data_IF_294637803749
#
_entry.id   IF_294637803749
#
_cell.length_a   1.000
_cell.length_b   1.000
_cell.length_c   1.000
_cell.angle_alpha   90.00
_cell.angle_beta   90.00
_cell.angle_gamma   90.00
#
_symmetry.space_group_name_H-M   'P 1'
#
loop_
_entity.id
_entity.type
_entity.pdbx_description
1 polymer ?
#
# COMPACT_ATOMS: atom_id res chain seq x y z
N UNK A 1 -30.01 53.15 -35.43
CA UNK A 1 -30.09 52.15 -35.01
C UNK A 1 -29.18 51.27 -34.57
N UNK A 2 -28.08 51.24 -34.83
CA UNK A 2 -26.69 50.29 -34.81
C UNK A 2 -26.42 50.66 -32.88
N UNK A 3 -26.82 51.80 -32.35
CA UNK A 3 -26.14 52.19 -31.25
C UNK A 3 -26.46 51.05 -29.67
N UNK A 4 -27.81 50.60 -29.99
CA UNK A 4 -28.56 49.46 -28.78
C UNK A 4 -28.37 47.99 -28.42
N UNK A 5 -27.78 47.51 -29.98
CA UNK A 5 -27.42 46.26 -29.81
C UNK A 5 -25.89 46.15 -29.15
N UNK A 6 -24.92 46.96 -29.30
CA UNK A 6 -23.49 46.99 -28.37
C UNK A 6 -23.31 46.29 -27.27
N UNK A 7 -24.22 47.25 -26.04
CA UNK A 7 -24.34 46.51 -24.71
C UNK A 7 -25.19 44.83 -24.67
N UNK A 8 -25.95 44.79 -25.38
CA UNK A 8 -26.35 43.28 -25.15
C UNK A 8 -25.86 42.31 -25.79
N UNK A 9 -25.15 42.79 -26.28
CA UNK A 9 -23.85 41.36 -26.96
C UNK A 9 -23.33 41.24 -26.00
N UNK A 10 -22.37 42.26 -25.46
CA UNK A 10 -21.72 42.22 -24.19
C UNK A 10 -22.20 41.36 -23.19
N UNK A 11 -22.96 41.65 -22.89
CA UNK A 11 -23.89 40.91 -21.60
C UNK A 11 -24.01 39.81 -21.83
N UNK A 12 -24.12 39.33 -23.62
CA UNK A 12 -24.51 38.12 -23.78
C UNK A 12 -23.35 37.33 -23.67
N UNK A 13 -22.32 37.71 -24.39
CA UNK A 13 -20.91 37.49 -24.36
C UNK A 13 -20.22 37.22 -22.58
N UNK A 14 -20.42 38.27 -21.79
CA UNK A 14 -20.59 37.93 -20.22
C UNK A 14 -21.22 37.05 -19.60
N UNK A 15 -22.25 36.54 -20.16
CA UNK A 15 -22.75 35.61 -19.41
C UNK A 15 -22.64 34.34 -19.90
N UNK A 16 -22.15 34.35 -21.51
CA UNK A 16 -21.91 32.63 -21.66
C UNK A 16 -20.33 32.39 -21.09
N UNK A 17 -19.46 33.60 -20.57
CA UNK A 17 -18.08 33.28 -19.65
C UNK A 17 -18.24 32.91 -18.65
N UNK A 18 -19.53 32.48 -17.92
CA UNK A 18 -20.13 32.47 -16.59
C UNK A 18 -19.74 30.92 -16.50
N UNK A 19 -20.47 30.22 -17.85
CA UNK A 19 -20.46 28.64 -17.35
C UNK A 19 -19.25 28.24 -17.43
N UNK A 20 -18.20 28.40 -17.43
CA UNK A 20 -16.65 27.97 -17.65
C UNK A 20 -16.82 27.12 -16.17
N UNK A 21 -17.20 26.28 -15.46
CA UNK A 21 -16.47 25.99 -14.64
C UNK A 21 -14.12 25.02 -14.37
N UNK A 22 -14.44 25.26 -13.50
CA UNK A 22 -13.02 24.34 -13.72
C UNK A 22 -13.22 22.95 -13.85
N UNK A 23 -13.05 21.99 -14.44
CA UNK A 23 -12.51 20.18 -14.34
C UNK A 23 -12.51 20.38 -12.98
N UNK A 24 -14.14 19.40 -12.55
CA UNK A 24 -14.15 18.94 -11.55
C UNK A 24 -12.79 17.57 -10.99
N UNK A 25 -12.06 18.05 -10.64
CA UNK A 25 -10.70 16.90 -10.29
C UNK A 25 -11.91 15.29 -9.60
N UNK A 26 -10.98 14.58 -10.38
CA UNK A 26 -11.48 13.07 -10.21
C UNK A 26 -10.84 12.71 -9.51
N UNK A 27 -11.57 11.53 -8.60
CA UNK A 27 -10.75 10.35 -8.11
C UNK A 27 -9.98 9.43 -8.69
N UNK A 28 -8.45 9.20 -8.13
CA UNK A 28 -7.66 8.80 -8.59
C UNK A 28 -7.69 7.31 -7.60
N UNK A 29 -7.83 6.02 -8.45
CA UNK A 29 -7.09 4.67 -7.31
C UNK A 29 -6.02 4.50 -7.79
N UNK A 30 -4.90 3.88 -6.94
CA UNK A 30 -4.07 3.36 -6.73
C UNK A 30 -3.85 1.15 -6.85
N UNK A 31 -3.09 1.16 -6.93
CA UNK A 31 -3.34 -0.82 -6.28
C UNK A 31 -1.10 -0.64 -6.08
N UNK A 32 -0.81 -1.52 -5.18
CA UNK A 32 0.29 -2.15 -5.14
C UNK A 32 0.19 -3.49 -5.88
N UNK A 33 1.47 -3.51 -6.50
CA UNK A 33 1.42 -4.52 -7.26
C UNK A 33 3.26 -5.04 -7.03
N UNK A 34 3.20 -6.24 -6.00
CA UNK A 34 4.75 -6.64 -5.86
C UNK A 34 5.02 -7.76 -6.77
N UNK A 35 6.06 -7.48 -7.17
CA UNK A 35 7.06 -8.07 -8.55
C UNK A 35 7.83 -9.69 -7.67
N UNK A 36 7.17 -11.24 -7.89
CA UNK A 36 7.30 -12.16 -7.77
C UNK A 36 8.77 -12.32 -7.32
N UNK A 37 9.32 -13.50 -6.39
CA UNK A 37 10.74 -13.63 -6.27
C UNK A 37 11.46 -14.09 -7.16
N UNK A 38 12.96 -13.86 -7.39
CA UNK A 38 13.40 -13.89 -8.73
C UNK A 38 13.50 -15.95 -8.66
N UNK A 39 13.74 -16.43 -7.73
CA UNK A 39 13.22 -18.06 -8.01
C UNK A 39 12.54 -18.18 -7.01
N UNK A 40 11.84 -19.51 -6.95
CA UNK A 40 11.73 -20.14 -5.46
C UNK A 40 12.28 -20.93 -4.94
N UNK A 41 12.32 -21.20 -3.30
CA UNK A 41 13.00 -22.01 -2.47
C UNK A 41 12.43 -23.53 -2.89
N UNK A 42 14.25 -24.13 -3.00
CA UNK A 42 13.73 -25.52 -3.10
C UNK A 42 12.93 -26.37 -2.35
N UNK A 43 13.04 -26.21 -1.36
CA UNK A 43 12.33 -26.53 0.06
C UNK A 43 11.47 -25.99 0.59
N UNK A 44 10.64 -26.02 0.81
CA UNK A 44 9.60 -25.32 1.68
C UNK A 44 10.34 -25.04 3.23
N UNK A 45 10.32 -24.24 3.88
CA UNK A 45 10.84 -23.89 4.77
C UNK A 45 9.84 -24.09 6.42
N UNK A 46 8.56 -23.93 6.16
CA UNK A 46 7.41 -24.67 6.88
C UNK A 46 6.61 -25.84 6.09
N UNK A 47 6.92 -26.79 6.56
CA UNK A 47 6.42 -28.21 6.27
C UNK A 47 4.35 -28.38 6.38
N UNK A 48 3.97 -27.25 6.94
CA UNK A 48 2.34 -26.73 6.74
C UNK A 48 1.88 -25.97 5.84
N UNK A 49 0.97 -25.50 6.62
CA UNK A 49 0.12 -24.26 5.77
C UNK A 49 0.25 -22.80 6.69
N UNK A 50 0.61 -22.38 6.21
CA UNK A 50 0.89 -20.81 6.54
C UNK A 50 -0.67 -20.17 6.74
N UNK A 51 -1.27 -19.87 7.29
CA UNK A 51 -2.22 -18.74 7.06
C UNK A 51 -2.04 -17.34 7.34
N UNK A 52 -2.54 -16.46 6.37
CA UNK A 52 -1.68 -14.59 6.59
C UNK A 52 -3.40 -14.14 6.62
N UNK A 53 -3.90 -13.85 8.10
CA UNK A 53 -4.70 -12.91 8.13
C UNK A 53 -4.59 -11.72 7.30
N UNK A 54 -5.80 -10.75 7.51
CA UNK A 54 -5.75 -9.41 7.30
C UNK A 54 -4.81 -8.49 7.76
N UNK A 55 -4.12 -7.58 7.46
CA UNK A 55 -3.12 -6.71 8.30
C UNK A 55 -4.15 -5.40 9.19
N UNK A 56 -3.42 -5.82 10.36
CA UNK A 56 -4.59 -4.94 11.57
C UNK A 56 -3.73 -3.55 11.14
N UNK A 57 -4.34 -2.18 10.87
CA UNK A 57 -4.05 -0.49 10.84
C UNK A 57 -4.66 0.17 11.94
N UNK A 58 -4.34 1.25 11.95
CA UNK A 58 -5.13 2.10 12.99
C UNK A 58 -4.94 3.42 12.33
N UNK A 59 -5.67 4.33 12.56
CA UNK A 59 -6.04 5.68 11.92
C UNK A 59 -6.27 5.92 10.88
N UNK A 60 -4.94 6.98 10.19
CA UNK A 60 -4.86 6.98 8.94
C UNK A 60 -4.70 5.90 7.89
N UNK A 61 -3.86 5.08 8.32
CA UNK A 61 -3.53 4.19 7.60
C UNK A 61 -4.60 2.78 7.21
N UNK A 62 -5.85 3.10 8.16
CA UNK A 62 -6.83 2.05 8.03
C UNK A 62 -7.28 2.44 6.56
N UNK A 63 -7.61 3.53 6.63
CA UNK A 63 -8.30 4.29 5.44
C UNK A 63 -7.79 4.12 3.64
N UNK A 64 -8.47 4.18 2.70
CA UNK A 64 -8.27 4.19 1.54
C UNK A 64 -8.03 5.48 1.00
N UNK A 65 -7.69 6.32 1.74
CA UNK A 65 -6.93 7.66 1.22
C UNK A 65 -5.60 7.45 1.81
N UNK A 66 -4.62 7.90 0.67
CA UNK A 66 -2.98 7.36 0.41
C UNK A 66 -2.90 8.66 1.31
N UNK A 67 -1.62 8.32 2.25
CA UNK A 67 -1.07 9.49 3.56
C UNK A 67 0.07 9.58 3.04
N UNK A 68 0.83 10.89 3.67
CA UNK A 68 1.66 11.74 3.08
C UNK A 68 1.95 12.52 4.59
N UNK A 69 3.36 12.69 4.07
CA UNK A 69 3.96 13.75 4.87
C UNK A 69 5.16 14.46 4.05
N UNK A 70 5.41 16.07 5.18
CA UNK A 70 6.20 16.41 4.23
C UNK A 70 7.48 16.30 5.00
N UNK A 71 8.60 16.38 4.19
CA UNK A 71 10.13 16.27 5.00
C UNK A 71 10.40 17.55 6.04
N UNK A 72 9.68 18.24 5.54
CA UNK A 72 10.38 19.53 6.51
C UNK A 72 9.18 19.48 8.25
N UNK A 73 8.56 19.10 8.26
CA UNK A 73 7.53 18.34 9.34
C UNK A 73 7.04 16.77 9.27
N UNK A 74 7.42 16.13 9.61
CA UNK A 74 7.88 14.91 9.44
C UNK A 74 6.85 14.35 10.76
N UNK A 75 6.18 15.03 11.62
CA UNK A 75 5.59 14.63 12.22
C UNK A 75 4.00 14.97 12.35
N UNK A 76 3.83 15.86 11.43
CA UNK A 76 2.42 16.06 10.51
C UNK A 76 2.11 15.22 9.33
N UNK A 77 1.47 14.07 9.50
CA UNK A 77 0.98 13.43 8.66
C UNK A 77 -0.61 13.43 8.15
N UNK A 78 -0.80 13.93 7.17
CA UNK A 78 -2.11 13.60 5.89
C UNK A 78 -2.46 13.19 4.81
N UNK A 79 -3.81 12.96 4.60
CA UNK A 79 -4.29 12.12 3.33
C UNK A 79 -4.36 13.09 2.32
N UNK A 80 -4.51 12.40 1.10
CA UNK A 80 -4.39 12.94 -0.06
C UNK A 80 -6.20 12.88 -0.43
N UNK A 81 -6.74 14.25 -0.40
CA UNK A 81 -8.56 14.51 -1.22
C UNK A 81 -8.99 13.39 -2.16
N UNK A 82 -8.03 13.39 -3.02
CA UNK A 82 -8.71 12.65 -4.37
C UNK A 82 -7.61 11.72 -4.75
N UNK A 83 -6.87 11.03 -3.94
CA UNK A 83 -5.76 9.74 -4.48
C UNK A 83 -6.32 8.70 -3.01
N UNK A 84 -6.79 7.51 -3.86
CA UNK A 84 -6.71 6.80 -3.05
C UNK A 84 -6.40 4.97 -3.15
N UNK A 85 -6.09 4.52 -2.60
CA UNK A 85 -5.98 3.18 -2.53
C UNK A 85 -7.55 2.16 -2.95
N UNK A 86 -7.36 1.06 -3.68
CA UNK A 86 -7.85 0.45 -4.64
C UNK A 86 -8.77 -0.53 -3.21
N UNK A 87 -8.07 -0.61 -2.30
CA UNK A 87 -8.86 -1.22 -1.16
C UNK A 87 -8.37 -1.02 0.16
N UNK A 88 -8.57 -1.21 0.98
CA UNK A 88 -7.77 -0.71 2.27
C UNK A 88 -6.28 -1.38 2.21
N UNK A 89 -5.17 -0.58 2.86
CA UNK A 89 -3.99 -0.89 3.05
C UNK A 89 -3.72 -2.59 3.29
N UNK A 90 -4.34 -2.56 4.26
CA UNK A 90 -4.69 -4.06 5.22
C UNK A 90 -4.52 -5.10 4.49
N UNK A 91 -5.94 -5.12 3.56
CA UNK A 91 -6.44 -6.22 2.69
C UNK A 91 -5.08 -6.37 1.28
N UNK A 92 -4.53 -4.95 0.78
CA UNK A 92 -4.15 -4.85 -0.29
C UNK A 92 -2.57 -5.02 0.01
N UNK A 93 -1.62 -5.21 1.43
CA UNK A 93 -0.39 -5.62 1.51
C UNK A 93 -0.67 -7.27 2.08
N UNK A 94 -1.63 -7.57 2.61
CA UNK A 94 -1.72 -8.58 2.46
C UNK A 94 -1.61 -10.09 1.80
N UNK A 95 -2.18 -9.60 0.65
CA UNK A 95 -2.58 -10.27 -0.66
C UNK A 95 -1.44 -10.41 -1.85
N UNK A 96 -0.48 -9.28 -1.53
CA UNK A 96 0.35 -8.87 -2.62
C UNK A 96 1.47 -9.94 -1.46
N UNK A 97 1.56 -9.73 -0.15
CA UNK A 97 2.31 -10.64 0.63
C UNK A 97 1.90 -12.13 0.35
N UNK A 98 1.10 -12.68 0.53
CA UNK A 98 0.38 -13.72 0.19
C UNK A 98 1.09 -14.35 -1.43
N UNK A 99 1.02 -13.42 -2.12
CA UNK A 99 1.23 -13.78 -3.63
C UNK A 99 2.89 -14.21 -3.56
N UNK A 100 3.48 -12.96 -2.90
CA UNK A 100 4.57 -13.61 -2.72
C UNK A 100 5.34 -15.07 -2.53
N UNK A 101 4.73 -14.88 -1.02
CA UNK A 101 5.28 -15.78 -0.17
C UNK A 101 4.94 -17.44 -1.07
N UNK A 102 3.79 -17.54 -1.82
CA UNK A 102 3.31 -18.36 -2.49
C UNK A 102 4.66 -19.11 -3.33
N UNK A 103 4.97 -17.52 -4.32
CA UNK A 103 5.60 -17.88 -5.26
C UNK A 103 7.07 -18.35 -4.88
N UNK A 104 7.45 -17.82 -3.46
CA UNK A 104 8.23 -18.29 -3.20
C UNK A 104 8.72 -19.64 -2.30
N UNK A 105 7.46 -19.92 -2.35
CA UNK A 105 7.45 -21.38 -1.85
C UNK A 105 8.21 -21.26 -0.54
N UNK A 106 7.40 -20.74 0.36
CA UNK A 106 8.28 -20.37 1.21
C UNK A 106 7.25 -21.83 2.77
N UNK A 107 5.84 -21.75 2.28
CA UNK A 107 5.25 -23.16 3.19
C UNK A 107 4.52 -24.46 1.91
N UNK A 108 4.33 -25.22 2.21
CA UNK A 108 3.75 -25.82 1.32
C UNK A 108 2.30 -25.71 0.94
N UNK A 109 1.29 -24.80 1.80
CA UNK A 109 0.45 -23.92 1.40
C UNK A 109 0.79 -22.44 2.35
N UNK A 110 -0.01 -21.24 1.36
CA UNK A 110 -0.25 -20.57 1.92
C UNK A 110 -1.35 -19.71 1.55
N UNK A 111 -2.02 -19.62 2.42
CA UNK A 111 -3.75 -19.61 2.86
C UNK A 111 -4.23 -17.68 2.93
N UNK A 112 -5.28 -17.52 3.17
CA UNK A 112 -5.75 -16.56 3.58
C UNK A 112 -7.11 -17.33 4.72
N UNK A 113 -7.55 -16.58 5.69
CA UNK A 113 -8.54 -17.22 6.30
C UNK A 113 -10.10 -17.31 5.73
N UNK A 114 -10.26 -16.56 4.30
CA UNK A 114 -11.32 -16.86 3.37
C UNK A 114 -11.75 -18.29 2.61
N UNK A 115 -10.41 -19.00 3.12
CA UNK A 115 -10.24 -20.20 2.39
C UNK A 115 -10.77 -21.70 3.22
N UNK A 116 -10.67 -21.01 4.59
CA UNK A 116 -11.08 -21.93 5.62
C UNK A 116 -10.62 -23.17 5.58
N UNK A 117 -9.24 -23.45 5.59
CA UNK A 117 -8.17 -24.17 5.91
C UNK A 117 -7.67 -23.92 7.50
N UNK A 118 -8.26 -24.83 7.96
CA UNK A 118 -7.18 -25.23 9.69
C UNK A 118 -5.68 -25.18 9.41
N UNK A 119 -4.77 -24.29 9.79
CA UNK A 119 -3.48 -23.76 9.29
C UNK A 119 -2.42 -24.20 10.82
N UNK A 120 -1.69 -24.69 9.79
CA UNK A 120 -0.04 -25.00 10.98
C UNK A 120 0.47 -24.00 11.79
N UNK A 121 0.56 -22.64 11.17
CA UNK A 121 1.24 -21.46 11.03
C UNK A 121 0.69 -20.23 10.81
N UNK A 122 0.38 -19.11 11.35
CA UNK A 122 -0.30 -18.22 11.17
C UNK A 122 0.95 -16.86 11.30
N UNK A 123 0.52 -16.08 10.45
CA UNK A 123 1.55 -14.70 10.12
C UNK A 123 0.76 -13.30 10.25
N UNK A 124 1.02 -12.87 11.30
CA UNK A 124 0.10 -11.78 11.91
C UNK A 124 0.78 -10.58 11.17
N UNK A 125 0.22 -9.35 10.97
CA UNK A 125 1.05 -7.82 10.30
C UNK A 125 0.29 -6.87 10.82
N UNK A 126 0.79 -6.28 11.70
CA UNK A 126 0.28 -4.45 11.62
C UNK A 126 1.59 -3.85 11.26
N UNK A 127 0.44 -2.62 10.64
CA UNK A 127 0.95 -1.80 9.47
C UNK A 127 1.14 -0.46 10.31
N UNK A 128 2.71 -0.18 10.54
CA UNK A 128 2.47 1.08 11.23
C UNK A 128 2.64 2.44 10.56
N UNK A 129 3.56 2.15 9.27
CA UNK A 129 3.52 3.27 8.47
C UNK A 129 3.62 3.00 6.71
N UNK A 130 2.92 3.37 5.76
CA UNK A 130 2.75 3.11 4.95
C UNK A 130 2.29 4.46 4.45
N UNK A 131 3.64 5.67 3.83
CA UNK A 131 2.97 6.75 2.91
C UNK A 131 4.64 6.90 2.66
N UNK A 132 4.28 8.39 1.91
CA UNK A 132 5.10 9.13 1.05
C UNK A 132 5.48 10.36 1.95
N UNK A 133 6.59 10.12 1.56
CA UNK A 133 7.45 11.91 2.31
C UNK A 133 7.67 12.94 1.12
N UNK A 134 7.43 13.66 1.20
CA UNK A 134 7.50 14.68 -0.14
C UNK A 134 8.12 15.74 0.39
N UNK A 135 9.21 16.15 -0.73
CA UNK A 135 10.19 17.24 -0.28
C UNK A 135 11.30 17.16 -1.36
N UNK A 136 12.47 17.67 -1.32
CA UNK A 136 13.16 18.05 -2.24
C UNK A 136 13.97 16.59 -2.50
N UNK A 137 13.83 15.74 -1.77
CA UNK A 137 14.18 14.04 -1.76
C UNK A 137 13.03 13.58 -1.48
N UNK A 138 12.27 12.56 -2.36
CA UNK A 138 11.00 12.42 -2.39
C UNK A 138 11.33 10.87 -2.09
N UNK A 139 10.32 10.44 -1.07
CA UNK A 139 10.69 9.14 -0.84
C UNK A 139 9.54 8.32 -0.42
N UNK A 140 9.75 7.30 0.15
CA UNK A 140 8.03 6.34 0.88
C UNK A 140 9.15 5.41 1.85
N UNK A 141 8.14 5.21 2.96
CA UNK A 141 7.97 4.62 4.11
C UNK A 141 7.03 3.61 4.65
N UNK A 142 7.50 2.08 4.65
CA UNK A 142 6.76 1.28 4.59
C UNK A 142 7.30 0.64 6.18
N UNK A 143 6.92 0.68 6.80
CA UNK A 143 6.74 0.01 8.66
C UNK A 143 6.03 -1.01 8.97
N UNK A 144 6.04 -2.58 8.93
CA UNK A 144 5.46 -3.84 9.01
C UNK A 144 5.73 -4.27 10.60
N UNK A 145 4.91 -4.53 11.83
CA UNK A 145 5.39 -5.82 12.82
C UNK A 145 4.85 -7.23 11.81
N UNK A 146 6.14 -7.80 12.38
CA UNK A 146 5.54 -9.17 11.59
C UNK A 146 5.73 -10.67 12.91
N UNK A 147 4.73 -11.10 13.59
CA UNK A 147 4.46 -12.26 14.26
C UNK A 147 4.40 -13.38 12.96
N UNK A 148 5.00 -14.32 13.33
CA UNK A 148 4.84 -15.95 12.91
C UNK A 148 4.48 -16.93 13.99
N UNK A 149 3.30 -17.33 14.57
CA UNK A 149 2.86 -18.04 15.12
C UNK A 149 2.77 -19.77 14.87
N UNK A 150 3.38 -20.74 15.31
CA UNK A 150 3.67 -21.66 15.37
C UNK A 150 2.03 -22.12 15.91
N UNK A 151 0.86 -22.26 15.74
CA UNK A 151 -0.76 -22.86 16.25
C UNK A 151 -0.77 -24.00 17.28
N UNK A 152 -0.30 -24.67 16.77
CA UNK A 152 -0.32 -26.38 17.39
C UNK A 152 0.33 -26.35 18.79
N UNK A 153 1.50 -25.55 18.16
CA UNK A 153 2.23 -25.39 19.71
C UNK A 153 2.39 -24.56 20.21
N UNK A 154 1.09 -23.44 20.25
CA UNK A 154 1.10 -22.14 20.85
C UNK A 154 2.71 -21.34 20.57
N UNK A 155 3.42 -21.23 19.57
CA UNK A 155 4.85 -20.96 20.18
C UNK A 155 5.10 -19.20 19.11
N UNK A 156 5.85 -18.71 19.54
CA UNK A 156 6.17 -17.32 18.84
C UNK A 156 7.68 -17.96 18.27
N UNK A 157 7.43 -18.05 16.79
CA UNK A 157 8.81 -18.42 15.87
C UNK A 157 9.35 -16.92 15.53
N UNK A 158 8.92 -15.79 15.07
CA UNK A 158 9.71 -15.21 14.57
C UNK A 158 8.57 -13.71 14.78
N UNK A 159 9.29 -12.71 15.51
CA UNK A 159 8.72 -11.26 15.85
C UNK A 159 9.56 -10.54 15.27
N UNK A 160 9.29 -9.60 14.41
CA UNK A 160 10.17 -8.63 13.76
C UNK A 160 9.78 -7.47 13.23
N UNK A 161 10.19 -6.07 13.23
CA UNK A 161 9.63 -5.06 12.71
C UNK A 161 11.01 -4.88 11.26
N UNK A 162 9.65 -4.71 10.33
CA UNK A 162 10.45 -4.29 8.80
C UNK A 162 10.61 -3.01 8.61
N UNK A 163 11.29 -1.93 8.35
CA UNK A 163 11.20 -0.93 7.76
C UNK A 163 12.06 -0.59 6.54
N UNK A 164 11.19 -0.76 5.64
CA UNK A 164 11.85 0.17 4.14
C UNK A 164 11.56 1.78 3.91
N UNK A 165 12.34 2.43 3.46
CA UNK A 165 12.57 3.05 2.88
C UNK A 165 13.34 3.76 1.43
N UNK A 166 12.59 3.87 0.51
CA UNK A 166 12.74 3.75 -1.01
C UNK A 166 12.42 5.37 -1.53
N UNK A 167 13.83 5.69 -2.70
CA UNK A 167 13.61 7.22 -3.27
C UNK A 167 12.13 6.83 -4.38
N UNK A 168 11.48 7.53 -4.22
CA UNK A 168 10.47 7.89 -5.13
C UNK A 168 11.08 9.28 -6.10
N UNK A 169 10.75 9.09 -7.56
CA UNK A 169 10.93 9.48 -8.80
C UNK A 169 11.00 11.30 -8.51
N UNK A 170 9.34 11.86 -8.18
CA UNK A 170 9.45 12.56 -7.81
C UNK A 170 8.14 13.23 -6.65
N UNK A 171 7.95 13.76 -6.40
CA UNK A 171 6.60 14.10 -5.53
C UNK A 171 5.21 13.67 -6.28
N UNK A 172 5.05 13.24 -7.16
CA UNK A 172 3.69 12.51 -7.29
C UNK A 172 3.34 11.53 -7.24
N UNK A 173 1.90 10.99 -7.11
CA UNK A 173 1.72 9.98 -6.26
C UNK A 173 1.86 8.84 -6.82
N UNK A 174 2.23 8.71 -8.46
CA UNK A 174 2.54 7.89 -8.84
C UNK A 174 3.79 7.05 -9.09
N UNK A 175 4.63 8.25 -8.88
CA UNK A 175 5.93 7.42 -8.49
C UNK A 175 6.43 7.17 -6.55
N UNK A 176 5.60 7.55 -6.42
CA UNK A 176 4.99 6.85 -4.91
C UNK A 176 4.70 5.80 -4.61
N UNK A 177 3.71 5.58 -5.58
CA UNK A 177 3.25 4.09 -5.65
C UNK A 177 4.41 3.23 -6.32
N UNK A 178 4.80 3.77 -7.20
CA UNK A 178 5.94 2.57 -7.86
C UNK A 178 6.86 2.10 -6.95
N UNK A 179 7.33 3.50 -6.13
CA UNK A 179 8.98 3.18 -4.86
C UNK A 179 7.78 2.21 -3.93
N UNK A 180 6.27 2.41 -3.19
CA UNK A 180 5.88 1.53 -2.46
C UNK A 180 6.03 -0.09 -3.13
N UNK A 181 5.86 -0.21 -4.47
CA UNK A 181 6.22 -1.38 -5.03
C UNK A 181 7.40 -1.92 -4.50
N UNK A 182 8.19 -1.46 -5.02
CA UNK A 182 9.44 -1.64 -4.60
C UNK A 182 9.92 -2.01 -2.61
N UNK A 183 9.25 -1.16 -2.06
CA UNK A 183 9.51 -1.60 -0.84
C UNK A 183 8.93 -2.20 -0.03
N UNK A 184 7.59 -2.71 -0.68
CA UNK A 184 6.78 -4.24 -0.09
C UNK A 184 7.74 -5.08 -1.08
N UNK A 185 7.99 -5.29 -1.96
CA UNK A 185 8.78 -6.32 -2.77
C UNK A 185 10.34 -6.53 -1.30
N UNK A 186 11.29 -5.63 -1.31
CA UNK A 186 11.93 -5.76 -0.51
C UNK A 186 11.77 -6.05 1.18
N UNK A 187 10.31 -6.14 1.83
CA UNK A 187 9.94 -6.72 3.14
C UNK A 187 9.93 -8.16 2.90
N UNK A 188 8.56 -8.11 1.63
CA UNK A 188 8.44 -9.69 1.58
C UNK A 188 9.28 -10.67 1.00
N UNK A 189 11.07 -10.55 0.47
CA UNK A 189 12.30 -10.81 0.60
C UNK A 189 12.97 -11.44 1.79
N UNK A 190 12.75 -10.18 2.69
CA UNK A 190 13.43 -10.29 4.13
C UNK A 190 12.66 -11.00 4.93
N UNK A 191 11.57 -11.16 5.02
CA UNK A 191 10.38 -11.99 5.52
C UNK A 191 10.72 -13.15 5.07
N UNK A 192 10.52 -14.02 3.37
CA UNK A 192 10.75 -14.97 3.30
C UNK A 192 12.03 -15.58 3.66
N UNK A 193 12.89 -15.09 3.94
CA UNK A 193 14.81 -15.00 4.27
C UNK A 193 13.98 -15.77 5.51
N UNK A 194 13.82 -14.48 6.60
CA UNK A 194 13.79 -14.80 7.87
C UNK A 194 12.71 -15.83 8.59
N UNK A 195 12.11 -16.19 7.75
CA UNK A 195 11.38 -17.43 8.19
C UNK A 195 11.63 -18.26 8.61
N UNK A 196 11.97 -19.23 9.96
CA UNK A 196 12.66 -20.42 9.90
C UNK A 196 11.88 -21.63 9.19
N UNK A 197 13.49 -22.67 9.11
CA UNK A 197 12.98 -23.79 8.28
C UNK A 197 12.80 -24.61 9.35
N UNK A 198 11.33 -25.53 9.44
CA UNK A 198 11.10 -26.35 10.04
C UNK A 198 10.41 -27.71 9.84
#
# INVERSE_FOLDING_TARGET
MTRIYAPIVAVLVLLLAACAQPPVTQDAFYRIQVAPPPAALEKPKLSGTLEVPRFSADGLMAGRPIVFSEAADPLRVSAYHYHFWLEPPGTMLRDEMVGYLRAAGVARSVVTPELRVDPDFVLIAKIKRVEQVRGSTPKVVVVLEVALNARREDRLLLLKTYQVEKAAADNTVGAAVEALNGAMAAICAGLASDIPAL
#
